data_IF_143042415930
#
_entry.id   IF_143042415930
#
_cell.length_a   1.000
_cell.length_b   1.000
_cell.length_c   1.000
_cell.angle_alpha   90.00
_cell.angle_beta   90.00
_cell.angle_gamma   90.00
#
_symmetry.space_group_name_H-M   'P 1'
#
loop_
_entity.id
_entity.type
_entity.pdbx_description
1 polymer ?
#
# COMPACT_ATOMS: atom_id res chain seq x y z
N UNK A 1 89.29 8.28 -28.79
CA UNK A 1 88.52 7.42 -29.03
C UNK A 1 87.96 6.55 -27.91
N UNK A 2 86.40 7.30 -27.46
CA UNK A 2 85.44 6.77 -26.71
C UNK A 2 84.33 7.21 -26.38
N UNK A 3 83.79 6.77 -27.06
CA UNK A 3 82.23 6.94 -27.17
C UNK A 3 81.36 6.54 -25.74
N UNK A 4 80.47 7.35 -25.64
CA UNK A 4 79.02 7.62 -24.66
C UNK A 4 78.42 7.02 -25.24
N UNK A 5 77.50 5.88 -24.61
CA UNK A 5 76.34 5.69 -24.65
C UNK A 5 75.15 6.19 -23.85
N UNK A 6 74.49 7.16 -24.82
CA UNK A 6 72.92 7.02 -23.67
C UNK A 6 72.09 5.76 -23.44
N UNK A 7 71.76 5.92 -22.18
CA UNK A 7 70.21 5.09 -22.20
C UNK A 7 68.82 5.71 -22.17
N UNK A 8 67.89 5.33 -23.09
CA UNK A 8 66.55 5.52 -23.14
C UNK A 8 65.83 6.06 -22.17
N UNK A 9 65.23 7.15 -21.65
CA UNK A 9 64.10 7.36 -20.88
C UNK A 9 63.01 6.86 -21.34
N UNK A 10 62.66 6.42 -21.89
CA UNK A 10 61.43 5.60 -22.56
C UNK A 10 60.66 4.51 -21.41
N UNK A 11 61.78 3.62 -20.87
CA UNK A 11 60.81 2.49 -20.49
C UNK A 11 60.19 2.70 -19.32
N UNK A 12 60.28 4.38 -18.39
CA UNK A 12 59.51 4.25 -17.06
C UNK A 12 58.09 4.37 -17.28
N UNK A 13 57.86 4.97 -18.67
CA UNK A 13 56.36 5.53 -18.73
C UNK A 13 55.27 4.41 -18.81
N UNK A 14 55.73 3.19 -19.31
CA UNK A 14 54.55 2.41 -19.60
C UNK A 14 53.83 1.45 -18.63
N UNK A 15 54.40 1.37 -17.38
CA UNK A 15 54.22 0.57 -16.67
C UNK A 15 53.36 1.40 -15.18
N UNK A 16 53.45 2.65 -14.87
CA UNK A 16 52.59 3.78 -14.40
C UNK A 16 50.87 3.57 -14.71
N UNK A 17 50.98 3.33 -16.12
CA UNK A 17 49.77 4.03 -16.86
C UNK A 17 48.29 2.82 -16.61
N UNK A 18 49.31 1.42 -16.77
CA UNK A 18 48.45 0.58 -16.79
C UNK A 18 47.92 0.30 -15.41
N UNK A 19 48.45 0.60 -14.41
CA UNK A 19 48.13 0.23 -12.61
C UNK A 19 46.42 1.17 -12.29
N UNK A 20 46.60 2.11 -13.36
CA UNK A 20 45.43 3.44 -12.34
C UNK A 20 44.07 2.93 -13.43
N UNK A 21 44.09 2.21 -15.29
CA UNK A 21 42.96 1.95 -15.59
C UNK A 21 42.53 0.88 -14.70
N UNK A 22 43.31 0.02 -13.76
CA UNK A 22 42.89 -1.66 -13.43
C UNK A 22 42.34 -1.11 -12.05
N UNK A 23 42.32 -0.10 -11.26
CA UNK A 23 42.16 0.47 -9.71
C UNK A 23 41.03 1.49 -9.75
N UNK A 24 41.16 2.01 -11.03
CA UNK A 24 38.98 2.87 -11.47
C UNK A 24 37.95 1.53 -11.48
N UNK A 25 38.41 0.16 -11.86
CA UNK A 25 37.35 -0.79 -12.60
C UNK A 25 36.94 -0.90 -11.45
N UNK A 26 37.53 -1.43 -10.41
CA UNK A 26 36.84 -2.06 -9.16
C UNK A 26 36.12 -1.45 -8.32
N UNK A 27 35.61 -0.73 -8.63
CA UNK A 27 34.87 0.71 -7.61
C UNK A 27 33.90 1.12 -8.24
N UNK A 28 33.65 0.24 -9.17
CA UNK A 28 32.10 0.32 -9.94
C UNK A 28 31.46 -0.86 -9.72
N UNK A 29 32.04 -1.73 -8.81
CA UNK A 29 31.50 -3.44 -8.59
C UNK A 29 30.46 -3.59 -7.37
N UNK A 30 30.51 -1.71 -6.50
CA UNK A 30 29.82 -1.77 -5.15
C UNK A 30 28.19 -2.16 -5.34
N UNK A 31 27.84 -3.54 -4.40
CA UNK A 31 26.60 -4.06 -5.11
C UNK A 31 25.31 -3.17 -4.34
N UNK A 32 24.87 -2.23 -5.43
CA UNK A 32 24.04 -1.90 -4.83
C UNK A 32 22.88 -2.68 -3.83
N UNK A 33 23.06 -2.87 -2.41
CA UNK A 33 22.33 -3.18 -1.16
C UNK A 33 20.73 -3.43 -1.59
N UNK A 34 20.23 -4.39 -2.48
CA UNK A 34 18.48 -4.37 -2.81
C UNK A 34 18.47 -4.55 -1.09
N UNK A 35 18.16 -3.50 -0.37
CA UNK A 35 17.22 -3.32 1.26
C UNK A 35 16.32 -3.90 0.83
N UNK A 36 15.92 -5.21 1.06
CA UNK A 36 14.38 -5.74 0.94
C UNK A 36 14.39 -6.02 2.52
N UNK A 37 12.91 -5.09 2.59
CA UNK A 37 13.01 -5.32 4.38
C UNK A 37 11.26 -5.87 4.06
N UNK A 38 10.74 -6.79 5.32
CA UNK A 38 9.92 -7.70 5.38
C UNK A 38 8.69 -6.74 6.01
N UNK A 39 7.60 -7.25 5.01
CA UNK A 39 6.59 -6.82 5.84
C UNK A 39 6.07 -7.54 6.89
N UNK A 40 5.32 -6.79 7.84
CA UNK A 40 5.47 -7.28 9.49
C UNK A 40 3.54 -7.26 9.23
N UNK A 41 3.15 -8.13 8.90
CA UNK A 41 2.28 -8.92 8.75
C UNK A 41 1.27 -8.38 9.96
N UNK A 42 0.22 -8.35 10.07
CA UNK A 42 -0.70 -8.22 10.66
C UNK A 42 -2.01 -9.12 11.11
N UNK A 43 -2.42 -8.85 9.82
CA UNK A 43 -3.47 -9.94 9.34
C UNK A 43 -3.34 -10.49 8.15
N UNK A 44 -3.70 -11.67 7.91
CA UNK A 44 -3.87 -12.50 6.66
C UNK A 44 -5.34 -13.24 6.70
N UNK A 45 -5.58 -12.84 5.02
CA UNK A 45 -7.55 -13.37 5.21
C UNK A 45 -7.64 -13.89 3.87
N UNK A 46 -8.13 -15.29 3.95
CA UNK A 46 -7.98 -16.23 2.41
C UNK A 46 -9.74 -15.62 1.32
N UNK A 47 -8.86 -15.69 0.43
CA UNK A 47 -9.67 -14.92 -1.01
C UNK A 47 -9.78 -16.26 -1.59
N UNK A 48 -11.72 -16.22 -1.59
CA UNK A 48 -11.99 -17.42 -2.19
C UNK A 48 -13.25 -16.70 -3.12
N UNK A 49 -13.47 -18.17 -3.75
CA UNK A 49 -14.53 -18.19 -5.25
C UNK A 49 -15.27 -19.68 -5.16
N UNK A 50 -16.31 -19.54 -5.25
CA UNK A 50 -16.81 -21.03 -5.07
C UNK A 50 -16.39 -21.72 -4.11
N UNK A 51 -15.97 -21.46 -3.20
CA UNK A 51 -15.35 -22.14 -1.77
C UNK A 51 -13.63 -22.75 -2.17
N UNK A 52 -13.20 -22.48 -3.22
CA UNK A 52 -11.88 -22.65 -3.88
C UNK A 52 -11.03 -21.37 -3.10
N UNK A 53 -9.96 -21.44 -2.85
CA UNK A 53 -8.88 -20.56 -3.06
C UNK A 53 -8.28 -19.96 -3.76
N UNK A 54 -8.29 -18.69 -3.98
CA UNK A 54 -7.58 -18.13 -5.25
C UNK A 54 -6.54 -17.30 -4.45
N UNK A 55 -6.31 -17.05 -3.31
CA UNK A 55 -5.05 -16.55 -2.70
C UNK A 55 -5.31 -15.80 -1.17
N UNK A 56 -4.41 -14.97 -1.18
CA UNK A 56 -4.13 -14.29 0.63
C UNK A 56 -4.83 -12.77 0.41
N UNK A 57 -5.32 -11.96 1.23
CA UNK A 57 -5.08 -10.78 1.48
C UNK A 57 -4.80 -10.22 2.58
N UNK A 58 -3.57 -9.92 2.74
CA UNK A 58 -2.60 -9.28 3.94
C UNK A 58 -3.25 -8.03 4.12
N UNK A 59 -2.84 -7.63 5.33
CA UNK A 59 -2.99 -6.33 5.40
C UNK A 59 -1.35 -6.22 6.77
N UNK A 60 -0.46 -5.80 6.34
CA UNK A 60 0.08 -4.96 7.83
C UNK A 60 -0.46 -4.72 8.99
N UNK A 61 0.65 -5.03 9.66
CA UNK A 61 0.90 -4.16 11.31
C UNK A 61 0.74 -2.76 11.28
N UNK A 62 -0.05 -2.34 11.68
CA UNK A 62 -0.40 -0.56 11.56
C UNK A 62 1.02 0.04 12.13
N UNK A 63 0.96 1.40 11.25
CA UNK A 63 2.18 1.74 11.67
C UNK A 63 1.38 3.29 11.89
N UNK A 64 2.14 4.32 13.03
CA UNK A 64 1.26 5.53 13.35
C UNK A 64 2.05 6.24 12.82
N UNK A 65 1.13 7.76 12.93
CA UNK A 65 2.32 9.09 12.06
C UNK A 65 1.57 10.16 12.37
N UNK A 66 2.12 11.35 12.30
CA UNK A 66 2.10 12.97 12.74
C UNK A 66 1.43 13.60 11.14
N UNK A 67 0.07 13.42 11.14
CA UNK A 67 -0.48 14.14 9.70
C UNK A 67 0.74 13.66 8.52
N UNK A 68 0.51 12.60 8.15
CA UNK A 68 1.78 12.11 7.27
C UNK A 68 2.97 12.20 7.39
N UNK A 69 3.64 12.79 8.53
CA UNK A 69 4.93 12.24 8.90
C UNK A 69 5.37 11.85 9.81
N UNK A 70 6.86 11.39 10.47
CA UNK A 70 7.20 10.60 11.49
C UNK A 70 6.19 9.36 12.27
N UNK A 71 6.48 8.61 10.54
CA UNK A 71 5.91 7.67 10.88
C UNK A 71 6.84 6.56 11.46
N UNK A 72 6.20 5.76 12.41
CA UNK A 72 6.82 4.72 13.22
C UNK A 72 5.53 3.42 13.17
N UNK A 73 6.02 2.04 14.02
CA UNK A 73 5.25 1.43 14.72
C UNK A 73 4.77 1.09 16.04
N UNK A 74 4.89 2.22 16.53
CA UNK A 74 4.96 2.60 17.83
C UNK A 74 4.15 3.53 17.64
N UNK A 75 3.03 4.54 18.68
CA UNK A 75 2.48 5.58 18.25
C UNK A 75 3.22 6.55 19.34
N UNK A 76 3.29 7.76 18.99
CA UNK A 76 3.72 9.07 19.48
C UNK A 76 2.68 10.18 20.17
N UNK A 77 2.67 10.47 21.06
CA UNK A 77 1.89 10.83 21.69
C UNK A 77 0.86 12.06 20.79
N UNK A 78 1.90 12.69 19.47
CA UNK A 78 1.05 13.66 18.77
C UNK A 78 0.58 12.91 17.30
N UNK A 79 0.52 11.14 17.15
CA UNK A 79 -0.07 10.34 16.07
C UNK A 79 -1.24 11.21 16.07
N UNK A 80 -2.09 11.21 14.61
CA UNK A 80 -3.02 11.18 14.16
C UNK A 80 -3.58 10.71 13.56
N UNK A 81 -3.24 9.57 13.11
CA UNK A 81 -3.58 8.97 12.21
C UNK A 81 -2.76 7.17 12.21
N UNK A 82 -3.15 6.07 11.14
CA UNK A 82 -2.80 5.30 11.16
C UNK A 82 -1.97 4.47 9.68
N UNK A 83 -0.82 4.22 9.26
CA UNK A 83 -0.87 3.61 8.13
C UNK A 83 -0.77 2.15 7.78
N UNK A 84 -1.10 1.31 6.17
CA UNK A 84 -1.52 -0.09 6.45
C UNK A 84 -0.85 0.02 4.97
N UNK A 85 -0.34 -1.80 4.58
CA UNK A 85 -0.06 -1.30 3.49
C UNK A 85 -0.98 -3.02 3.37
N UNK A 86 -1.81 -2.98 2.13
CA UNK A 86 -2.96 -4.05 1.74
C UNK A 86 -2.16 -4.49 0.43
N UNK A 87 -2.22 -6.13 0.95
CA UNK A 87 -1.33 -6.91 -0.24
C UNK A 87 -1.99 -8.24 -0.64
N UNK A 88 -3.14 -7.85 -1.93
CA UNK A 88 -3.70 -9.48 -2.36
C UNK A 88 -2.39 -10.18 -3.29
N UNK A 89 -1.99 -11.68 -2.74
CA UNK A 89 -1.35 -12.52 -3.40
C UNK A 89 -2.41 -13.80 -4.19
N UNK A 90 -2.63 -13.59 -5.36
CA UNK A 90 -3.00 -14.69 -5.99
C UNK A 90 -1.86 -15.89 -5.76
N UNK A 91 -2.71 -17.13 -5.88
CA UNK A 91 -2.18 -18.58 -5.41
C UNK A 91 -2.50 -19.10 -7.04
N UNK A 92 -1.91 -20.56 -7.76
CA UNK A 92 -2.36 -21.05 -9.12
C UNK A 92 -3.61 -20.63 -9.36
N UNK A 93 -4.74 -20.82 -8.81
CA UNK A 93 -5.94 -21.15 -8.83
C UNK A 93 -6.43 -19.79 -9.33
N UNK A 94 -6.31 -18.20 -8.61
CA UNK A 94 -6.05 -17.20 -8.87
C UNK A 94 -5.23 -16.27 -9.85
N UNK A 95 -4.55 -16.91 -10.12
CA UNK A 95 -3.34 -16.11 -10.83
C UNK A 95 -4.29 -15.93 -12.56
N UNK A 96 -4.42 -15.07 -12.90
CA UNK A 96 -5.27 -14.72 -14.20
C UNK A 96 -4.55 -15.12 -15.42
N UNK A 97 -3.41 -15.67 -15.56
CA UNK A 97 -2.68 -16.16 -16.64
C UNK A 97 -2.49 -17.69 -16.62
N UNK A 98 -2.71 -18.40 -15.14
CA UNK A 98 -2.82 -19.88 -14.99
C UNK A 98 -3.91 -20.00 -15.07
N UNK A 99 -4.71 -20.79 -14.54
CA UNK A 99 -5.84 -22.08 -13.46
C UNK A 99 -7.00 -20.51 -14.11
N UNK A 100 -6.90 -19.67 -13.27
CA UNK A 100 -7.82 -18.47 -13.40
C UNK A 100 -9.15 -19.06 -13.32
N UNK A 101 -9.56 -19.57 -12.02
CA UNK A 101 -10.87 -20.23 -11.72
C UNK A 101 -11.78 -19.65 -12.17
N UNK A 102 -11.84 -18.37 -11.31
CA UNK A 102 -12.59 -17.09 -11.24
C UNK A 102 -13.05 -16.65 -12.51
N UNK A 103 -12.23 -16.80 -13.60
CA UNK A 103 -12.35 -16.24 -14.85
C UNK A 103 -12.05 -14.63 -14.31
N UNK A 104 -11.14 -14.17 -13.72
CA UNK A 104 -10.78 -12.91 -13.43
C UNK A 104 -9.98 -12.34 -14.64
N UNK A 105 -10.26 -11.02 -15.37
CA UNK A 105 -9.26 -10.54 -16.26
C UNK A 105 -8.51 -9.90 -15.26
N UNK A 106 -8.51 -9.09 -14.21
CA UNK A 106 -7.48 -8.25 -13.21
C UNK A 106 -8.06 -8.46 -11.49
N UNK A 107 -7.20 -8.51 -11.13
CA UNK A 107 -7.71 -8.09 -9.78
C UNK A 107 -7.88 -6.78 -9.46
N UNK A 108 -8.72 -6.13 -8.51
CA UNK A 108 -8.93 -4.74 -7.90
C UNK A 108 -9.19 -4.80 -6.89
N UNK A 109 -8.56 -3.49 -6.44
CA UNK A 109 -9.08 -3.72 -4.64
C UNK A 109 -10.22 -2.30 -4.89
N UNK A 110 -11.71 -2.25 -4.08
CA UNK A 110 -12.32 -1.21 -3.76
C UNK A 110 -12.14 -1.17 -2.09
N UNK A 111 -12.57 0.22 -1.87
CA UNK A 111 -12.28 0.83 -0.03
C UNK A 111 -13.39 1.46 0.07
N UNK A 112 -14.30 1.09 1.21
CA UNK A 112 -15.38 2.02 1.72
C UNK A 112 -14.27 2.90 3.12
N UNK A 113 -15.28 3.95 3.48
CA UNK A 113 -14.52 4.41 4.88
C UNK A 113 -16.17 4.82 5.67
N UNK A 114 -15.89 4.70 6.73
CA UNK A 114 -16.94 4.87 7.70
C UNK A 114 -16.55 5.63 8.53
N UNK A 115 -17.21 7.03 8.77
CA UNK A 115 -16.45 8.00 10.01
C UNK A 115 -17.58 8.70 10.84
N UNK A 116 -17.14 9.17 11.91
CA UNK A 116 -17.60 9.62 12.88
C UNK A 116 -16.89 11.20 12.89
N UNK A 117 -16.17 11.65 12.16
CA UNK A 117 -15.65 12.93 12.03
C UNK A 117 -16.68 13.58 10.90
N UNK A 118 -17.06 14.91 11.36
CA UNK A 118 -17.70 16.10 10.35
C UNK A 118 -16.87 16.13 9.63
N UNK A 119 -18.14 16.05 8.36
CA UNK A 119 -18.09 15.86 6.70
C UNK A 119 -18.16 17.27 6.21
N UNK A 120 -17.12 17.14 5.11
CA UNK A 120 -17.21 18.65 4.27
C UNK A 120 -18.88 18.55 3.57
N UNK A 121 -19.12 19.48 2.89
CA UNK A 121 -20.38 19.63 1.91
C UNK A 121 -20.20 18.05 0.66
N UNK A 122 -20.85 17.48 0.62
CA UNK A 122 -21.36 16.23 -0.33
C UNK A 122 -20.52 14.91 0.26
N UNK A 123 -20.04 14.99 1.50
CA UNK A 123 -19.57 13.98 2.26
C UNK A 123 -20.23 12.71 2.83
N UNK A 124 -20.47 11.78 2.92
CA UNK A 124 -21.17 11.00 3.34
C UNK A 124 -20.00 10.31 4.55
N UNK A 125 -21.07 9.78 5.95
CA UNK A 125 -19.98 9.38 6.72
C UNK A 125 -19.83 7.87 6.00
N UNK A 126 -20.50 7.29 5.18
CA UNK A 126 -20.51 6.05 4.82
C UNK A 126 -20.34 6.37 2.95
N UNK A 127 -18.90 6.08 2.54
CA UNK A 127 -18.66 6.22 1.04
C UNK A 127 -17.49 5.67 0.53
N UNK A 128 -16.87 5.37 -0.45
CA UNK A 128 -16.00 4.91 -1.20
C UNK A 128 -14.87 5.43 -0.75
N UNK A 129 -13.81 5.03 -0.35
CA UNK A 129 -12.69 6.18 0.12
C UNK A 129 -12.02 6.28 -1.15
N UNK A 130 -12.23 7.07 -2.07
CA UNK A 130 -11.75 7.59 -3.57
C UNK A 130 -12.30 9.28 -3.30
N UNK A 131 -11.08 10.34 -4.25
CA UNK A 131 -11.21 11.32 -4.38
C UNK A 131 -12.44 11.79 -5.50
N UNK A 132 -12.65 12.66 -5.25
CA UNK A 132 -14.35 13.16 -6.10
C UNK A 132 -13.99 13.12 -7.46
N UNK A 133 -12.88 13.01 -7.73
CA UNK A 133 -12.90 13.13 -9.55
C UNK A 133 -12.51 11.74 -9.89
N UNK A 134 -12.38 10.85 -9.11
CA UNK A 134 -12.36 9.33 -9.20
C UNK A 134 -13.36 8.99 -10.61
N UNK A 135 -12.41 8.76 -11.65
CA UNK A 135 -13.19 8.21 -12.89
C UNK A 135 -13.64 6.36 -12.35
N UNK A 136 -12.93 5.69 -11.90
CA UNK A 136 -13.40 4.74 -11.21
C UNK A 136 -13.40 4.31 -9.82
N UNK A 137 -14.41 3.22 -9.60
CA UNK A 137 -14.61 2.96 -8.22
C UNK A 137 -13.95 2.07 -7.49
N UNK A 138 -12.40 2.57 -7.73
CA UNK A 138 -11.19 1.18 -7.59
C UNK A 138 -10.39 1.87 -6.59
N UNK A 139 -9.84 1.95 -5.56
CA UNK A 139 -8.85 1.93 -4.60
C UNK A 139 -7.46 2.22 -5.50
N UNK A 140 -6.99 1.00 -5.91
CA UNK A 140 -6.13 0.56 -7.21
C UNK A 140 -5.65 1.50 -8.35
N UNK A 141 -5.93 2.75 -8.48
CA UNK A 141 -6.35 3.88 -9.47
C UNK A 141 -5.07 4.71 -9.62
N UNK A 142 -5.31 5.55 -10.21
CA UNK A 142 -4.33 7.19 -10.46
C UNK A 142 -4.94 7.95 -9.08
N UNK A 143 -4.22 8.78 -8.85
CA UNK A 143 -3.93 9.65 -7.81
C UNK A 143 -3.95 8.57 -6.38
N UNK A 144 -4.08 7.77 -5.62
CA UNK A 144 -3.87 6.50 -4.74
C UNK A 144 -2.33 5.94 -5.32
N UNK A 145 -2.15 5.51 -3.80
CA UNK A 145 -0.55 4.65 -4.31
C UNK A 145 -0.86 3.28 -4.02
N UNK A 146 -0.77 2.76 -5.22
CA UNK A 146 -1.01 0.97 -5.55
C UNK A 146 0.15 0.76 -6.06
N UNK A 147 0.25 -0.70 -5.87
CA UNK A 147 1.14 -1.50 -6.94
C UNK A 147 0.95 -2.54 -7.67
N UNK A 148 0.97 -3.68 -8.39
CA UNK A 148 0.93 -4.70 -8.76
C UNK A 148 2.50 -5.04 -9.60
N UNK A 149 2.37 -6.58 -9.45
CA UNK A 149 3.54 -7.64 -9.27
C UNK A 149 4.66 -7.29 -9.06
N UNK A 150 5.89 -7.49 -9.27
CA UNK A 150 6.97 -6.88 -8.60
C UNK A 150 7.33 -5.38 -8.91
N UNK A 151 6.96 -4.64 -7.86
CA UNK A 151 6.98 -3.21 -7.63
C UNK A 151 7.69 -2.84 -6.64
N UNK A 152 8.08 -1.23 -6.90
CA UNK A 152 8.31 -0.27 -5.54
C UNK A 152 7.93 0.05 -5.12
N UNK A 153 8.12 0.96 -3.82
CA UNK A 153 6.81 1.38 -2.89
C UNK A 153 6.83 2.95 -3.26
N UNK A 154 5.77 3.39 -3.00
CA UNK A 154 5.55 4.85 -3.25
C UNK A 154 6.83 5.49 -3.27
N UNK A 155 6.70 6.72 -4.01
CA UNK A 155 8.10 7.06 -4.05
C UNK A 155 7.73 8.50 -2.68
N UNK A 156 6.49 8.98 -2.06
CA UNK A 156 6.60 9.53 -1.04
C UNK A 156 6.77 8.35 0.14
N UNK A 157 7.31 8.65 0.93
CA UNK A 157 7.90 7.86 2.36
C UNK A 157 7.79 8.35 3.69
N UNK A 158 7.22 9.86 3.51
CA UNK A 158 7.26 10.99 4.75
C UNK A 158 6.87 10.03 5.83
N UNK A 159 5.62 9.43 5.21
CA UNK A 159 4.74 8.58 6.23
C UNK A 159 4.51 7.70 6.31
N UNK A 160 5.94 7.04 6.10
CA UNK A 160 6.15 5.57 5.73
C UNK A 160 7.18 5.51 6.92
N UNK A 161 6.85 4.08 8.00
CA UNK A 161 8.29 3.61 8.71
C UNK A 161 9.52 3.01 8.26
N UNK A 162 9.65 3.03 6.71
CA UNK A 162 11.14 2.45 6.22
C UNK A 162 10.96 4.03 5.58
N UNK A 163 12.65 4.42 4.87
CA UNK A 163 12.80 4.78 4.16
C UNK A 163 13.47 4.17 2.49
N UNK A 164 13.23 5.44 1.88
CA UNK A 164 13.48 4.71 0.38
C UNK A 164 11.94 3.78 -0.46
N UNK A 165 12.14 3.35 -1.48
CA UNK A 165 11.47 2.42 -2.07
C UNK A 165 11.89 1.06 -2.12
N UNK A 166 11.35 0.44 -0.74
CA UNK A 166 11.11 -1.00 -1.08
C UNK A 166 10.94 -1.94 -2.45
N UNK A 167 11.59 -2.90 -2.34
CA UNK A 167 10.39 -3.82 -3.60
C UNK A 167 9.53 -4.61 -2.81
N UNK A 168 8.60 -4.78 -3.23
CA UNK A 168 7.28 -5.80 -2.63
C UNK A 168 6.93 -6.32 -3.98
N UNK A 169 6.36 -7.46 -4.03
CA UNK A 169 5.41 -8.56 -4.68
C UNK A 169 3.84 -8.44 -4.37
N UNK A 170 3.17 -8.58 -5.04
CA UNK A 170 1.80 -8.93 -4.98
C UNK A 170 0.79 -8.91 -6.27
N UNK A 171 0.01 -9.62 -6.48
CA UNK A 171 -0.91 -9.35 -7.23
C UNK A 171 -1.32 -7.86 -7.49
N UNK A 172 -2.18 -7.97 -6.43
CA UNK A 172 -2.34 -6.03 -6.30
C UNK A 172 -1.64 -5.45 -4.54
N UNK A 173 -1.30 -4.19 -4.28
CA UNK A 173 -1.63 -3.74 -3.51
C UNK A 173 -2.05 -2.40 -3.32
N UNK A 174 -2.43 -1.50 -2.17
CA UNK A 174 -2.34 -0.69 -1.89
C UNK A 174 -2.05 0.04 -0.71
N UNK A 175 -1.37 1.33 -0.56
CA UNK A 175 -0.71 1.56 0.98
C UNK A 175 -1.77 2.92 1.28
N UNK A 176 -1.96 2.89 1.96
CA UNK A 176 -3.17 4.09 2.70
C UNK A 176 -2.41 4.46 4.17
N UNK A 177 -2.45 5.89 4.06
CA UNK A 177 -2.20 6.33 5.44
C UNK A 177 -3.32 7.53 5.86
N UNK A 178 -4.45 7.07 6.12
CA UNK A 178 -5.55 7.60 6.66
C UNK A 178 -4.85 8.50 8.16
N UNK A 179 -5.42 9.39 8.46
CA UNK A 179 -5.78 10.54 9.39
C UNK A 179 -6.88 11.68 9.39
N UNK A 180 -7.16 12.34 10.27
CA UNK A 180 -8.56 13.15 10.44
C UNK A 180 -7.64 13.90 11.92
N UNK A 181 -7.75 15.28 11.28
CA UNK A 181 -7.71 16.39 12.59
C UNK A 181 -8.26 16.50 13.17
N UNK A 182 -8.29 17.49 14.33
CA UNK A 182 -8.87 17.26 15.85
C UNK A 182 -10.14 18.40 15.44
N UNK A 183 -9.81 19.28 14.16
CA UNK A 183 -10.87 20.57 13.74
C UNK A 183 -11.67 19.51 13.12
N UNK A 184 -11.97 18.53 12.84
CA UNK A 184 -13.34 17.77 12.30
C UNK A 184 -13.82 16.66 13.29
N UNK A 185 -13.24 16.82 14.85
CA UNK A 185 -14.36 16.38 16.02
C UNK A 185 -15.29 16.87 16.17
N UNK A 186 -16.05 15.96 16.98
CA UNK A 186 -17.62 15.98 17.42
C UNK A 186 -17.83 15.92 18.95
N UNK A 187 -18.07 17.21 19.30
CA UNK A 187 -18.00 17.00 21.04
C UNK A 187 -18.59 15.86 21.98
N UNK A 188 -18.49 15.05 22.42
CA UNK A 188 -18.82 14.06 23.09
C UNK A 188 -18.49 12.76 22.54
N UNK A 189 -18.14 13.08 21.02
CA UNK A 189 -17.81 11.87 20.15
C UNK A 189 -15.92 11.23 19.93
N UNK A 190 -15.80 10.05 20.34
CA UNK A 190 -14.60 9.02 19.55
C UNK A 190 -14.22 9.94 17.75
N UNK A 191 -13.21 9.78 17.79
CA UNK A 191 -13.06 10.01 15.88
C UNK A 191 -12.60 8.43 16.25
N UNK A 192 -13.46 8.16 14.98
CA UNK A 192 -13.58 6.82 14.96
C UNK A 192 -13.64 6.90 12.95
N UNK A 193 -12.75 5.80 11.88
CA UNK A 193 -12.41 5.78 10.49
C UNK A 193 -12.27 4.38 10.76
N UNK A 194 -13.18 3.52 10.39
CA UNK A 194 -13.71 2.47 9.90
C UNK A 194 -13.21 2.14 8.20
N UNK A 195 -12.56 0.84 7.74
CA UNK A 195 -12.04 0.90 6.64
C UNK A 195 -12.95 -0.63 6.06
N UNK A 196 -13.70 -0.93 5.03
CA UNK A 196 -13.66 -1.66 4.66
C UNK A 196 -13.09 -2.34 3.28
N UNK A 197 -12.20 -2.96 2.84
CA UNK A 197 -11.43 -3.32 1.81
C UNK A 197 -11.61 -4.44 1.37
N UNK A 198 -12.04 -4.88 -0.01
CA UNK A 198 -12.38 -5.71 -1.11
C UNK A 198 -11.64 -6.32 -1.83
N UNK A 199 -10.86 -7.58 -2.29
CA UNK A 199 -10.42 -7.94 -3.49
C UNK A 199 -11.86 -7.83 -4.47
N UNK A 200 -11.47 -7.14 -5.84
CA UNK A 200 -12.81 -7.32 -6.42
C UNK A 200 -11.92 -8.08 -7.98
N UNK A 201 -12.84 -9.46 -8.47
CA UNK A 201 -12.63 -10.18 -9.58
C UNK A 201 -12.74 -9.29 -10.66
N UNK A 202 -12.51 -8.08 -11.44
CA UNK A 202 -12.79 -7.69 -12.59
C UNK A 202 -13.03 -8.65 -13.72
N UNK A 203 -13.96 -8.56 -14.75
CA UNK A 203 -14.90 -9.31 -16.24
C UNK A 203 -15.22 -7.89 -16.91
N UNK A 204 -14.90 -8.47 -18.38
CA UNK A 204 -15.60 -7.41 -19.67
C UNK A 204 -16.82 -7.56 -19.47
N UNK A 205 -16.85 -8.89 -19.24
CA UNK A 205 -18.35 -9.16 -20.20
C UNK A 205 -19.30 -9.97 -19.01
N UNK A 206 -18.97 -9.75 -17.91
CA UNK A 206 -19.54 -10.62 -16.90
C UNK A 206 -19.79 -9.16 -15.60
N UNK A 207 -20.60 -9.42 -14.43
CA UNK A 207 -20.51 -8.32 -12.81
C UNK A 207 -18.97 -8.39 -12.81
N UNK A 208 -18.53 -7.30 -12.26
CA UNK A 208 -17.54 -7.43 -11.41
C UNK A 208 -17.87 -8.51 -10.02
N UNK A 209 -16.62 -9.33 -9.58
CA UNK A 209 -17.47 -10.13 -8.50
C UNK A 209 -16.66 -9.53 -7.13
N UNK A 210 -17.07 -9.55 -5.84
CA UNK A 210 -16.26 -9.11 -5.08
C UNK A 210 -16.32 -10.21 -4.25
N UNK A 211 -15.02 -10.50 -4.02
CA UNK A 211 -14.44 -11.91 -3.28
C UNK A 211 -14.60 -11.38 -1.58
N UNK A 212 -13.26 -11.66 -1.12
CA UNK A 212 -13.25 -11.12 0.22
C UNK A 212 -12.72 -10.09 0.39
N UNK A 213 -13.06 -9.61 1.66
CA UNK A 213 -13.05 -8.56 2.23
C UNK A 213 -12.32 -8.24 4.11
N UNK A 214 -11.58 -7.20 4.51
CA UNK A 214 -10.81 -7.15 5.52
C UNK A 214 -11.69 -5.77 5.91
N UNK A 215 -12.05 -5.50 7.38
CA UNK A 215 -12.28 -4.32 8.21
C UNK A 215 -11.03 -4.22 9.25
N UNK A 216 -11.25 -3.29 9.12
CA UNK A 216 -9.80 -2.24 9.73
C UNK A 216 -10.09 -0.57 9.88
N UNK A 217 -9.52 -0.19 10.52
CA UNK A 217 -9.31 1.22 10.54
C UNK A 217 -8.74 1.96 12.11
N UNK A 218 -9.14 2.71 12.49
CA UNK A 218 -8.82 3.19 14.04
C UNK A 218 -9.96 4.34 14.88
N UNK A 219 -9.61 4.22 16.24
CA UNK A 219 -10.54 5.26 17.08
C UNK A 219 -9.44 6.18 18.04
N UNK A 220 -9.53 7.17 18.03
CA UNK A 220 -8.99 8.32 18.85
C UNK A 220 -10.46 9.24 20.04
N UNK A 221 -10.05 9.24 20.92
CA UNK A 221 -11.27 9.69 21.76
C UNK A 221 -10.52 11.75 21.44
N UNK A 222 -12.07 12.03 21.32
CA UNK A 222 -11.94 13.77 20.71
C UNK A 222 -12.15 14.15 22.25
N UNK A 223 -11.08 15.19 22.93
CA UNK A 223 -10.98 16.33 23.76
C UNK A 223 -11.64 17.43 23.79
N UNK A 224 -12.73 17.96 22.74
CA UNK A 224 -12.99 19.30 22.62
C UNK A 224 -11.88 20.39 22.62
N UNK A 225 -10.88 20.09 21.86
CA UNK A 225 -10.47 20.96 21.26
C UNK A 225 -9.78 21.54 22.31
N UNK A 226 -9.32 20.80 23.45
CA UNK A 226 -8.21 21.06 24.51
C UNK A 226 -7.15 21.01 24.10
N UNK A 227 -5.89 21.45 24.32
CA UNK A 227 -4.76 21.33 24.37
C UNK A 227 -3.71 19.72 24.37
N UNK A 228 -4.58 18.56 24.31
CA UNK A 228 -4.08 17.57 24.64
C UNK A 228 -4.59 16.17 23.37
N UNK A 229 -3.69 15.39 23.16
CA UNK A 229 -3.28 15.07 21.89
C UNK A 229 -3.92 13.19 22.72
N UNK A 230 -5.05 12.65 22.16
CA UNK A 230 -5.10 11.13 22.52
C UNK A 230 -4.44 10.46 20.97
N UNK A 231 -3.54 9.48 21.35
CA UNK A 231 -3.27 8.55 20.41
C UNK A 231 -4.17 7.90 19.82
N UNK A 232 -3.82 7.67 18.54
CA UNK A 232 -5.05 6.15 18.06
C UNK A 232 -5.13 5.36 18.08
N UNK A 233 -6.00 4.49 18.59
CA UNK A 233 -6.06 3.39 19.19
C UNK A 233 -6.37 2.29 17.65
N UNK A 234 -5.12 1.57 16.67
CA UNK A 234 -5.66 0.91 15.89
C UNK A 234 -6.28 -0.26 16.15
N UNK A 235 -7.54 -0.58 15.59
CA UNK A 235 -8.62 -1.56 15.30
C UNK A 235 -8.21 -2.77 15.00
N UNK A 236 -8.23 -3.89 15.64
CA UNK A 236 -7.91 -5.30 14.97
C UNK A 236 -8.64 -5.48 13.75
N UNK A 237 -7.45 -5.66 12.91
CA UNK A 237 -8.41 -6.29 11.70
C UNK A 237 -9.08 -7.49 11.69
N UNK A 238 -10.13 -7.80 10.93
CA UNK A 238 -11.30 -8.99 11.20
C UNK A 238 -11.49 -9.24 9.80
N UNK A 239 -11.26 -10.30 9.09
CA UNK A 239 -11.44 -11.01 7.68
C UNK A 239 -12.87 -11.24 8.12
N UNK A 240 -13.67 -11.06 6.89
CA UNK A 240 -14.88 -11.15 6.20
C UNK A 240 -14.88 -11.55 4.60
N UNK A 241 -15.56 -12.66 4.50
CA UNK A 241 -15.53 -13.49 3.53
C UNK A 241 -16.29 -13.19 2.04
N UNK A 242 -17.49 -11.79 2.45
CA UNK A 242 -18.13 -11.01 1.55
C UNK A 242 -18.23 -9.88 1.94
N UNK A 243 -18.75 -8.57 1.24
CA UNK A 243 -18.96 -7.91 1.51
C UNK A 243 -19.81 -7.42 2.58
N UNK A 244 -19.86 -6.14 2.96
CA UNK A 244 -21.11 -5.49 3.75
C UNK A 244 -22.29 -5.52 3.06
N UNK A 245 -23.65 -5.30 3.51
CA UNK A 245 -24.80 -5.32 2.23
C UNK A 245 -24.31 -3.69 2.42
N UNK A 246 -24.01 -2.53 2.68
CA UNK A 246 -23.98 -1.28 2.25
C UNK A 246 -23.10 -1.31 1.53
N UNK A 247 -21.43 -2.01 1.66
CA UNK A 247 -20.74 -1.79 0.54
C UNK A 247 -21.23 -1.96 -0.79
N UNK A 248 -21.74 -3.25 -1.24
CA UNK A 248 -22.55 -3.94 -2.02
C UNK A 248 -23.55 -3.24 -2.84
N UNK A 249 -24.50 -2.29 -1.68
CA UNK A 249 -25.16 -1.08 -2.46
C UNK A 249 -24.50 0.28 -2.80
N UNK A 250 -23.20 0.29 -2.04
CA UNK A 250 -22.73 1.25 -2.68
C UNK A 250 -22.18 1.32 -4.21
N UNK A 251 -21.55 -0.32 -4.63
CA UNK A 251 -20.86 -0.59 -5.40
C UNK A 251 -22.03 -0.68 -6.67
N UNK A 252 -22.81 -1.73 -6.05
CA UNK A 252 -24.03 -1.01 -7.22
C UNK A 252 -24.72 -0.03 -7.91
N UNK A 253 -24.35 0.67 -7.44
CA UNK A 253 -25.11 1.95 -7.60
C UNK A 253 -24.00 2.69 -8.04
N UNK A 254 -23.08 2.55 -8.04
CA UNK A 254 -21.65 2.72 -8.87
C UNK A 254 -21.07 2.08 -10.20
N UNK A 255 -22.07 0.95 -10.58
CA UNK A 255 -22.48 -0.25 -11.71
C UNK A 255 -21.24 -0.88 -11.60
N UNK A 256 -20.28 -0.77 -10.23
CA UNK A 256 -19.28 -1.80 -10.20
C UNK A 256 -19.74 -3.76 -10.25
N UNK A 257 -20.22 -3.77 -9.48
CA UNK A 257 -21.23 -4.88 -9.54
C UNK A 257 -22.07 -5.04 -10.57
N UNK A 258 -22.01 -5.96 -11.47
CA UNK A 258 -23.88 -5.95 -12.04
C UNK A 258 -25.08 -7.11 -11.20
N UNK A 259 -26.18 -6.70 -11.36
CA UNK A 259 -27.33 -7.12 -10.65
C UNK A 259 -26.94 -8.76 -11.04
N UNK A 260 -25.94 -9.55 -10.88
CA UNK A 260 -25.83 -10.80 -10.51
C UNK A 260 -26.13 -11.33 -9.28
N UNK A 261 -27.23 -11.58 -9.01
CA UNK A 261 -28.04 -12.82 -7.88
C UNK A 261 -28.03 -13.65 -8.60
N UNK A 262 -27.56 -14.47 -8.72
CA UNK A 262 -27.53 -16.40 -8.43
C UNK A 262 -27.52 -16.57 -7.15
#
# INVERSE_FOLDING_TARGET
>A
MVALSFVDSAYLNKVTISLIAYGLAVFMLLPFAVYSQELWVGKACPVTFEQESLGILVISQPWFHTSRSNAAYIASDNATGIGVEIHFFANAKGDTRHQNIANCQQYRIVQARQTTARLFAGEKALQLDLPEAAKAPFYDAEAREFGRGSHQTPIDDSDKPWQGRINRASTVAIYDTPYVSDSYGQEGQDISVLFETCVVCQREASASSLLSCLHWGYQREFIGGQTGWTEPEALNAQCQLTGSKSLVTILRNKQVLSDIEK
#
